data_IF_965680124818
#
_entry.id   IF_965680124818
#
_cell.length_a   1.000
_cell.length_b   1.000
_cell.length_c   1.000
_cell.angle_alpha   90.00
_cell.angle_beta   90.00
_cell.angle_gamma   90.00
#
_symmetry.space_group_name_H-M   'P 1'
#
loop_
_entity.id
_entity.type
_entity.pdbx_description
1 polymer ?
#
# COMPACT_ATOMS: atom_id res chain seq x y z
N UNK A 1 3.80 -35.67 -18.57
CA UNK A 1 4.62 -34.35 -19.17
C UNK A 1 4.73 -33.76 -17.94
N UNK A 2 5.56 -33.09 -17.31
CA UNK A 2 6.11 -32.58 -16.15
C UNK A 2 5.17 -30.87 -15.75
N UNK A 3 4.93 -30.90 -14.94
CA UNK A 3 3.93 -29.12 -14.41
C UNK A 3 5.82 -28.61 -14.77
N UNK A 4 4.68 -26.82 -15.35
CA UNK A 4 5.50 -26.21 -15.18
C UNK A 4 6.23 -25.51 -13.98
N UNK A 5 7.30 -25.21 -13.38
CA UNK A 5 7.49 -24.96 -12.28
C UNK A 5 8.78 -23.79 -12.40
N UNK A 6 8.37 -23.03 -11.85
CA UNK A 6 9.49 -21.65 -11.82
C UNK A 6 9.96 -21.43 -10.37
N UNK A 7 11.71 -21.70 -11.17
CA UNK A 7 12.53 -21.72 -9.81
C UNK A 7 12.55 -20.72 -8.99
N UNK A 8 12.06 -19.56 -9.30
CA UNK A 8 11.99 -18.41 -7.94
C UNK A 8 10.61 -18.23 -7.45
N UNK A 9 9.54 -19.09 -7.05
CA UNK A 9 7.91 -19.15 -6.73
C UNK A 9 8.52 -18.86 -5.24
N UNK A 10 9.30 -19.39 -4.80
CA UNK A 10 9.67 -19.09 -3.01
C UNK A 10 9.91 -17.68 -2.83
N UNK A 11 10.74 -17.16 -3.62
CA UNK A 11 11.54 -15.79 -3.53
C UNK A 11 10.29 -14.60 -3.37
N UNK A 12 9.48 -15.18 -5.25
CA UNK A 12 8.13 -14.00 -5.09
C UNK A 12 7.01 -14.12 -4.09
N UNK A 13 7.17 -15.79 -3.33
CA UNK A 13 6.01 -15.46 -2.07
C UNK A 13 6.34 -14.61 -1.05
N UNK A 14 8.04 -14.85 -0.40
CA UNK A 14 8.68 -14.18 0.08
C UNK A 14 8.25 -12.57 0.03
N UNK A 15 8.53 -12.24 -1.49
CA UNK A 15 8.10 -10.69 -1.41
C UNK A 15 6.63 -10.31 -1.19
N UNK A 16 5.95 -11.03 -1.51
CA UNK A 16 4.14 -11.03 -1.51
C UNK A 16 3.84 -10.66 0.06
N UNK A 17 4.68 -11.69 0.92
CA UNK A 17 4.33 -11.45 2.20
C UNK A 17 5.25 -9.92 2.54
N UNK A 18 6.53 -9.60 2.09
CA UNK A 18 7.11 -8.16 2.10
C UNK A 18 6.12 -7.29 1.87
N UNK A 19 5.50 -7.07 1.18
CA UNK A 19 4.45 -6.29 0.57
C UNK A 19 3.50 -6.00 1.37
N UNK A 20 2.61 -7.21 1.84
CA UNK A 20 1.42 -7.65 2.43
C UNK A 20 2.11 -6.45 3.93
N UNK A 21 3.17 -6.94 4.61
CA UNK A 21 3.49 -6.25 6.02
C UNK A 21 3.98 -5.06 5.74
N UNK A 22 4.58 -4.38 4.37
CA UNK A 22 4.45 -2.64 4.22
C UNK A 22 3.00 -2.11 4.24
N UNK A 23 2.28 -2.68 3.29
CA UNK A 23 0.76 -2.43 3.25
C UNK A 23 0.02 -2.13 4.79
N UNK A 24 0.37 -3.49 5.40
CA UNK A 24 -0.14 -3.08 6.83
C UNK A 24 0.76 -2.03 7.89
N UNK A 25 2.20 -1.64 7.38
CA UNK A 25 2.95 -0.24 8.51
C UNK A 25 2.23 0.47 7.69
N UNK A 26 1.74 0.77 6.28
CA UNK A 26 1.47 2.06 5.92
C UNK A 26 -0.28 2.01 6.68
N UNK A 27 -0.74 1.09 6.35
CA UNK A 27 -2.07 1.34 6.84
C UNK A 27 -1.99 1.63 8.68
N UNK A 28 -0.99 1.58 9.46
CA UNK A 28 -1.00 2.18 10.58
C UNK A 28 -0.43 3.36 10.74
N UNK A 29 0.32 3.45 10.09
CA UNK A 29 0.73 5.08 10.11
C UNK A 29 -0.12 6.08 9.64
N UNK A 30 -1.04 5.73 8.54
CA UNK A 30 -2.10 6.39 8.13
C UNK A 30 -3.39 7.09 9.39
N UNK A 31 -3.27 5.64 9.96
CA UNK A 31 -4.50 5.79 11.53
C UNK A 31 -3.69 6.56 12.06
N UNK A 32 -2.38 6.42 12.35
CA UNK A 32 -1.87 7.76 13.65
C UNK A 32 -1.77 8.88 13.50
N UNK A 33 -1.42 8.83 12.13
CA UNK A 33 -1.54 10.66 11.09
C UNK A 33 -2.91 10.68 11.74
N UNK A 34 -4.30 10.33 11.03
CA UNK A 34 -5.19 11.19 11.15
C UNK A 34 -6.10 10.97 12.46
N UNK A 35 -5.79 10.25 13.50
CA UNK A 35 -6.02 10.28 15.36
C UNK A 35 -5.18 11.63 15.41
N UNK A 36 -3.92 11.99 14.84
CA UNK A 36 -2.90 13.27 15.01
C UNK A 36 -3.44 14.65 14.67
N UNK A 37 -4.45 14.24 13.70
CA UNK A 37 -5.02 15.39 12.74
C UNK A 37 -6.77 15.74 13.88
N UNK A 38 -7.32 14.60 14.22
CA UNK A 38 -8.34 15.04 14.83
C UNK A 38 -7.95 15.63 16.30
N UNK A 39 -7.03 15.25 17.00
CA UNK A 39 -6.82 15.82 18.05
C UNK A 39 -6.24 16.92 18.17
N UNK A 40 -5.27 17.31 17.23
CA UNK A 40 -5.04 18.86 16.58
C UNK A 40 -6.05 20.07 16.39
N UNK A 41 -7.29 18.87 16.10
CA UNK A 41 -8.72 19.72 15.43
C UNK A 41 -9.23 20.34 17.08
N UNK A 42 -9.51 18.92 17.46
CA UNK A 42 -10.01 19.22 18.99
C UNK A 42 -9.51 20.39 19.49
N UNK A 43 -7.93 20.59 19.82
CA UNK A 43 -7.57 21.55 20.28
C UNK A 43 -7.82 22.72 19.78
N UNK A 44 -7.46 22.71 18.39
CA UNK A 44 -7.92 24.26 17.87
C UNK A 44 -9.66 24.78 18.34
N UNK A 45 -10.28 24.05 18.07
CA UNK A 45 -11.93 24.19 18.37
C UNK A 45 -11.46 24.59 19.95
N UNK A 46 -11.19 23.75 20.62
CA UNK A 46 -11.09 24.40 22.26
C UNK A 46 -10.26 25.81 22.44
N UNK A 47 -9.30 25.79 21.91
CA UNK A 47 -8.88 27.21 21.46
C UNK A 47 -9.74 28.50 20.99
N UNK A 48 -10.38 27.93 20.52
CA UNK A 48 -11.71 29.07 19.46
C UNK A 48 -12.80 29.60 20.30
N UNK A 49 -13.22 28.54 21.10
CA UNK A 49 -14.40 28.17 21.93
C UNK A 49 -13.94 29.40 23.48
N UNK A 50 -12.76 28.74 23.73
CA UNK A 50 -12.07 29.55 25.54
C UNK A 50 -11.30 31.13 24.79
N UNK A 51 -10.86 31.15 23.62
CA UNK A 51 -11.37 32.63 22.99
C UNK A 51 -12.27 33.62 22.85
N UNK A 52 -13.18 33.07 22.56
CA UNK A 52 -14.92 33.48 22.31
C UNK A 52 -15.29 33.71 24.21
N UNK A 53 -15.03 32.93 25.14
CA UNK A 53 -15.74 32.87 25.93
C UNK A 53 -14.88 33.81 26.80
N UNK A 54 -13.63 34.13 26.69
CA UNK A 54 -12.63 35.25 26.97
C UNK A 54 -13.10 36.43 26.72
N UNK A 55 -13.82 36.75 25.80
CA UNK A 55 -13.79 38.13 24.61
C UNK A 55 -15.03 38.73 25.28
N UNK A 56 -16.46 37.47 25.24
CA UNK A 56 -17.55 37.86 26.08
C UNK A 56 -17.63 38.04 27.48
N UNK A 57 -16.48 37.42 28.90
CA UNK A 57 -16.34 37.77 29.92
C UNK A 57 -15.86 39.47 29.78
N UNK A 58 -14.85 40.10 29.27
CA UNK A 58 -13.98 41.02 28.75
C UNK A 58 -15.23 42.03 28.63
N UNK A 59 -16.01 42.14 27.83
CA UNK A 59 -16.87 42.94 27.70
C UNK A 59 -18.33 43.00 28.83
N UNK A 60 -18.17 41.97 30.32
CA UNK A 60 -19.08 42.08 31.23
C UNK A 60 -18.64 42.46 32.42
N UNK A 61 -19.16 42.55 33.81
CA UNK A 61 -18.50 42.11 35.04
C UNK A 61 -17.97 41.02 35.52
N UNK A 62 -16.55 40.44 34.49
CA UNK A 62 -15.36 39.63 35.03
C UNK A 62 -15.04 40.19 36.15
N UNK A 63 -14.43 39.17 37.25
CA UNK A 63 -13.65 39.57 38.13
C UNK A 63 -11.88 39.20 37.50
N UNK A 64 -11.02 39.97 37.44
CA UNK A 64 -9.62 39.92 36.85
C UNK A 64 -9.08 38.59 36.82
N UNK A 65 -9.08 37.91 38.40
CA UNK A 65 -8.92 36.86 38.56
C UNK A 65 -9.31 35.79 37.49
N UNK A 66 -10.55 35.53 36.96
CA UNK A 66 -10.87 34.62 35.99
C UNK A 66 -10.44 35.10 34.87
N UNK A 67 -10.36 36.36 34.58
CA UNK A 67 -9.72 36.40 33.10
C UNK A 67 -8.27 36.28 32.97
N UNK A 68 -7.31 36.36 33.95
CA UNK A 68 -5.96 35.62 34.10
C UNK A 68 -5.83 34.20 33.94
N UNK A 69 -6.60 33.37 34.47
CA UNK A 69 -6.88 32.05 34.20
C UNK A 69 -7.62 31.49 32.95
N UNK A 70 -8.26 32.17 32.04
CA UNK A 70 -8.28 32.10 31.20
C UNK A 70 -7.53 32.55 29.76
N UNK A 71 -6.16 33.31 30.07
CA UNK A 71 -5.69 33.90 29.50
C UNK A 71 -4.43 32.51 29.47
N UNK A 72 -4.02 32.32 30.95
CA UNK A 72 -3.02 31.44 30.92
C UNK A 72 -3.48 29.63 30.24
N UNK A 73 -4.75 29.35 30.50
CA UNK A 73 -5.05 28.58 29.80
C UNK A 73 -5.14 28.49 28.11
N UNK A 74 -5.29 29.40 27.55
CA UNK A 74 -5.37 30.13 26.22
C UNK A 74 -3.90 29.56 25.92
N UNK A 75 -2.81 30.67 26.73
CA UNK A 75 -1.63 29.86 26.50
C UNK A 75 -0.83 28.39 26.65
N UNK A 76 -1.70 27.71 27.40
CA UNK A 76 -1.54 26.33 27.50
C UNK A 76 -1.83 25.73 26.47
N UNK A 77 -3.05 26.27 25.50
CA UNK A 77 -3.54 25.64 24.49
C UNK A 77 -2.70 25.31 23.48
N UNK A 78 -2.39 27.32 23.41
CA UNK A 78 -1.42 27.15 22.08
C UNK A 78 -0.42 26.99 22.23
N UNK A 79 0.53 26.33 23.14
CA UNK A 79 1.70 26.01 23.05
C UNK A 79 1.06 23.85 22.56
N UNK A 80 -0.10 23.25 23.65
CA UNK A 80 -0.17 22.10 22.92
C UNK A 80 -0.64 22.53 21.64
N UNK A 81 -1.40 22.81 21.00
CA UNK A 81 -1.51 23.14 19.54
C UNK A 81 0.11 23.10 18.92
N UNK A 82 0.77 23.74 18.93
CA UNK A 82 2.30 23.96 18.57
C UNK A 82 2.61 22.46 18.63
N UNK A 83 3.20 21.89 19.67
CA UNK A 83 3.55 21.11 19.83
C UNK A 83 2.59 19.51 18.86
N UNK A 84 1.84 19.65 19.14
CA UNK A 84 0.47 18.78 18.17
C UNK A 84 0.98 18.58 17.12
N UNK A 85 1.07 20.12 16.55
CA UNK A 85 1.58 20.60 14.84
C UNK A 85 2.56 19.30 14.66
N UNK A 86 3.64 19.64 15.16
CA UNK A 86 5.15 18.89 15.25
C UNK A 86 5.18 17.20 14.94
N UNK A 87 4.12 16.72 16.05
CA UNK A 87 3.71 15.56 16.12
C UNK A 87 3.12 14.65 14.26
N UNK A 88 1.93 15.82 14.17
CA UNK A 88 1.35 15.38 12.86
C UNK A 88 2.55 15.60 11.69
N UNK A 89 3.12 17.00 12.02
CA UNK A 89 3.82 16.97 10.69
C UNK A 89 5.36 15.73 11.01
N UNK A 90 5.39 15.19 11.85
CA UNK A 90 6.55 14.25 12.21
C UNK A 90 5.55 12.66 11.67
N UNK A 91 4.83 12.62 12.00
CA UNK A 91 3.47 11.47 11.40
C UNK A 91 3.74 11.81 9.54
N UNK A 92 3.49 12.45 8.97
CA UNK A 92 3.56 12.94 8.27
C UNK A 92 4.54 12.30 7.27
N UNK A 93 5.54 12.48 7.94
CA UNK A 93 6.99 11.91 7.29
C UNK A 93 7.36 10.71 6.92
N UNK A 94 6.72 9.94 8.50
CA UNK A 94 6.90 8.92 8.82
C UNK A 94 5.62 7.48 7.63
N UNK A 95 4.74 8.44 7.44
CA UNK A 95 3.57 8.00 6.27
C UNK A 95 4.19 8.07 4.91
N UNK A 96 4.90 8.85 4.56
CA UNK A 96 5.52 9.25 3.42
C UNK A 96 6.94 7.90 3.05
N UNK A 97 7.47 7.77 4.22
CA UNK A 97 8.18 6.51 4.27
C UNK A 97 8.13 5.48 4.25
N UNK A 98 6.92 5.08 5.04
CA UNK A 98 6.05 3.98 3.96
C UNK A 98 5.68 3.47 3.00
N UNK A 99 5.24 4.91 2.33
CA UNK A 99 4.32 4.80 1.37
C UNK A 99 5.16 4.68 0.06
N UNK A 100 6.85 5.09 0.46
CA UNK A 100 7.80 4.83 -0.86
C UNK A 100 8.23 3.27 -0.40
N UNK A 101 8.83 2.89 0.52
CA UNK A 101 8.88 1.49 0.94
C UNK A 101 7.86 0.46 0.27
N UNK A 102 6.36 0.78 0.52
CA UNK A 102 5.58 -0.26 -0.01
C UNK A 102 5.71 -0.08 -1.83
N UNK A 103 5.64 1.16 -2.12
CA UNK A 103 5.74 1.86 -3.63
C UNK A 103 7.31 0.69 -4.05
N UNK A 104 8.05 0.38 -3.37
CA UNK A 104 9.17 -0.18 -3.53
C UNK A 104 8.87 -1.63 -3.75
N UNK A 105 8.26 -2.38 -2.32
CA UNK A 105 7.74 -3.87 -2.60
C UNK A 105 6.74 -4.11 -3.43
N UNK A 106 6.10 -3.06 -3.67
CA UNK A 106 4.93 -3.47 -5.46
C UNK A 106 5.71 -3.26 -6.59
N UNK A 107 6.57 -2.50 -6.86
CA UNK A 107 7.95 -2.73 -8.00
C UNK A 107 8.96 -4.15 -7.67
N UNK A 108 9.24 -4.59 -6.68
CA UNK A 108 10.55 -5.65 -6.60
C UNK A 108 9.42 -7.03 -7.13
N UNK A 109 8.12 -6.90 -6.42
CA UNK A 109 7.22 -7.84 -6.35
C UNK A 109 7.05 -8.32 -8.26
N UNK A 110 6.24 -7.04 -8.85
CA UNK A 110 5.78 -7.15 -10.08
C UNK A 110 7.14 -7.53 -10.80
N UNK A 111 8.46 -6.90 -11.08
CA UNK A 111 8.94 -7.82 -11.85
C UNK A 111 9.66 -9.11 -11.29
N UNK A 112 9.22 -9.74 -10.11
CA UNK A 112 9.46 -11.38 -10.65
C UNK A 112 7.83 -11.85 -11.09
N UNK A 113 6.64 -11.29 -11.03
CA UNK A 113 5.85 -11.57 -11.70
C UNK A 113 5.69 -11.87 -13.15
N UNK A 114 6.37 -10.34 -13.82
CA UNK A 114 6.58 -10.21 -15.26
C UNK A 114 7.70 -11.05 -15.68
N UNK A 115 8.26 -11.88 -14.95
CA UNK A 115 9.40 -12.42 -15.17
C UNK A 115 8.60 -14.09 -15.61
N UNK A 116 8.29 -14.49 -14.13
CA UNK A 116 7.28 -15.77 -13.86
C UNK A 116 6.39 -15.82 -15.35
N UNK A 117 5.31 -14.60 -15.50
CA UNK A 117 4.46 -15.05 -16.80
C UNK A 117 5.20 -14.98 -18.13
N UNK A 118 6.15 -14.44 -18.83
CA UNK A 118 7.41 -14.73 -19.59
C UNK A 118 7.99 -16.21 -19.77
N UNK A 119 8.22 -16.87 -18.43
CA UNK A 119 8.07 -18.13 -18.53
C UNK A 119 7.48 -18.90 -18.50
N UNK A 120 6.42 -18.45 -18.50
CA UNK A 120 5.16 -19.43 -18.93
C UNK A 120 4.60 -19.48 -19.80
N UNK A 121 4.49 -18.46 -20.35
CA UNK A 121 4.34 -18.12 -22.36
C UNK A 121 5.68 -18.81 -22.64
N UNK A 122 6.73 -19.12 -22.75
CA UNK A 122 7.57 -19.84 -23.43
C UNK A 122 7.37 -21.56 -23.19
N UNK A 123 7.24 -21.50 -22.45
CA UNK A 123 6.84 -23.44 -22.02
C UNK A 123 5.55 -23.40 -22.61
N UNK A 124 4.45 -22.86 -22.31
CA UNK A 124 3.34 -23.04 -23.17
C UNK A 124 3.33 -22.96 -24.52
N UNK A 125 4.16 -22.23 -25.21
CA UNK A 125 4.73 -22.03 -26.68
C UNK A 125 5.80 -23.64 -27.07
N UNK A 126 6.52 -23.68 -26.06
CA UNK A 126 7.13 -25.05 -26.48
C UNK A 126 6.59 -26.43 -26.37
N UNK A 127 5.24 -26.29 -25.47
CA UNK A 127 4.53 -27.24 -25.13
C UNK A 127 3.68 -27.51 -26.54
N UNK A 128 2.73 -26.28 -26.83
CA UNK A 128 2.31 -26.42 -28.37
C UNK A 128 2.91 -26.99 -29.77
N UNK A 129 4.22 -26.21 -29.46
CA UNK A 129 5.22 -26.40 -30.49
C UNK A 129 5.65 -28.27 -31.06
N UNK A 130 5.87 -29.32 -29.96
CA UNK A 130 5.96 -30.10 -29.03
C UNK A 130 5.03 -31.08 -29.82
N UNK A 131 3.92 -30.89 -29.38
CA UNK A 131 2.26 -31.45 -29.43
C UNK A 131 2.16 -31.30 -31.15
N UNK A 132 1.70 -29.84 -31.33
CA UNK A 132 1.96 -30.32 -33.09
C UNK A 132 2.84 -30.94 -33.96
N UNK A 133 4.15 -30.64 -33.56
CA UNK A 133 4.98 -32.10 -34.41
C UNK A 133 4.69 -33.22 -34.38
N UNK A 134 4.22 -33.60 -33.07
CA UNK A 134 3.73 -35.13 -32.45
C UNK A 134 2.74 -35.25 -33.49
N UNK A 135 1.53 -34.44 -33.66
CA UNK A 135 0.41 -34.25 -34.50
C UNK A 135 0.72 -34.83 -35.97
N UNK A 136 1.31 -33.96 -36.68
CA UNK A 136 1.81 -34.26 -37.85
C UNK A 136 2.73 -35.17 -38.01
N UNK A 137 3.36 -35.52 -37.62
CA UNK A 137 4.19 -36.97 -37.50
C UNK A 137 3.12 -38.21 -37.46
N UNK A 138 2.15 -37.98 -36.58
CA UNK A 138 1.59 -39.07 -36.26
C UNK A 138 0.48 -38.85 -37.53
N UNK A 139 -0.11 -37.77 -38.33
CA UNK A 139 -0.54 -38.27 -39.39
C UNK A 139 0.19 -38.15 -40.67
N UNK A 140 1.20 -37.68 -40.82
CA UNK A 140 2.10 -38.07 -42.21
C UNK A 140 1.89 -39.73 -42.09
N UNK A 141 2.01 -40.45 -40.94
CA UNK A 141 2.54 -42.19 -40.83
C UNK A 141 1.06 -42.83 -40.98
N UNK A 142 -0.25 -42.17 -40.89
CA UNK A 142 -1.14 -42.53 -41.33
C UNK A 142 -1.66 -41.90 -42.82
N UNK A 143 -1.43 -41.46 -43.28
CA UNK A 143 -2.24 -41.22 -44.54
C UNK A 143 -0.56 -41.95 -45.18
N UNK A 144 0.17 -42.37 -45.34
CA UNK A 144 1.21 -42.95 -46.01
C UNK A 144 0.39 -44.07 -45.69
N UNK A 145 0.22 -44.93 -44.97
CA UNK A 145 -0.63 -46.29 -44.16
C UNK A 145 -2.08 -46.02 -45.67
N UNK A 146 -2.62 -45.33 -45.62
CA UNK A 146 -4.02 -45.11 -46.66
C UNK A 146 -3.58 -45.24 -47.90
N UNK A 147 -2.29 -44.56 -48.15
CA UNK A 147 -1.70 -44.86 -50.03
C UNK A 147 -1.31 -45.57 -49.98
N UNK A 148 -0.70 -46.42 -49.17
CA UNK A 148 -0.31 -48.39 -49.02
C UNK A 148 -1.67 -48.72 -49.66
N UNK A 149 -2.73 -48.95 -49.13
CA UNK A 149 -3.97 -49.51 -48.70
C UNK A 149 -4.86 -49.35 -50.02
N UNK A 150 -4.67 -48.06 -50.90
CA UNK A 150 -5.41 -47.41 -52.01
C UNK A 150 -4.41 -48.03 -53.64
N UNK A 151 -2.88 -48.39 -52.85
CA UNK A 151 -2.34 -48.40 -54.57
C UNK A 151 -2.23 -49.74 -54.86
N UNK A 152 -2.98 -50.84 -54.05
CA UNK A 152 -3.18 -51.68 -54.56
C UNK A 152 -4.57 -52.25 -55.29
#
# INVERSE_FOLDING_TARGET
MRAFRFKLERVLQVRRLQEDLQREAFWKAQRDLDDAKEYLRALQEEFVKYKELLRSRRSGEAEAHEVLSYERYLDYLHTAIERQRQVVDRLRAQLEEHRRALHEAVRKRQVLERLKERQEDAYRRYKNKVFQNFLDEVGSRTDLRREDICGM
#
